data_IF_163637851915
#
_entry.id   IF_163637851915
#
_cell.length_a   1.000
_cell.length_b   1.000
_cell.length_c   1.000
_cell.angle_alpha   90.00
_cell.angle_beta   90.00
_cell.angle_gamma   90.00
#
_symmetry.space_group_name_H-M   'P 1'
#
loop_
_entity.id
_entity.type
_entity.pdbx_description
1 polymer ?
#
# COMPACT_ATOMS: atom_id res chain seq x y z
N UNK A 1 3.32 -16.67 -3.66
CA UNK A 1 3.44 -15.11 -3.27
C UNK A 1 1.96 -14.49 -2.92
N UNK A 2 1.88 -13.60 -2.00
CA UNK A 2 0.68 -12.95 -1.98
C UNK A 2 0.47 -12.13 -3.38
N UNK A 3 -0.31 -11.69 -3.32
CA UNK A 3 -0.91 -10.92 -4.83
C UNK A 3 -1.02 -9.43 -3.99
N UNK A 4 -1.18 -8.78 -2.94
CA UNK A 4 -1.64 -7.85 -2.42
C UNK A 4 -0.12 -6.72 -2.27
N UNK A 5 0.93 -7.70 -1.84
CA UNK A 5 1.86 -7.12 -1.51
C UNK A 5 2.99 -7.78 -2.03
N UNK A 6 3.46 -9.20 -2.73
CA UNK A 6 3.97 -9.32 -3.47
C UNK A 6 5.03 -10.08 -2.00
N UNK A 7 4.52 -10.63 -1.08
CA UNK A 7 5.10 -10.90 -0.04
C UNK A 7 4.94 -12.75 0.23
N UNK A 8 5.70 -13.32 0.67
CA UNK A 8 5.97 -15.11 1.10
C UNK A 8 5.72 -15.33 2.09
N UNK A 9 5.52 -16.27 3.43
CA UNK A 9 5.94 -16.72 4.33
C UNK A 9 7.38 -17.43 4.19
N UNK A 10 8.02 -17.92 2.74
CA UNK A 10 9.17 -18.35 3.06
C UNK A 10 10.34 -17.04 2.87
N UNK A 11 11.02 -17.01 3.69
CA UNK A 11 12.68 -16.15 3.45
C UNK A 11 12.96 -16.41 1.84
N UNK A 12 13.51 -15.33 1.01
CA UNK A 12 14.47 -15.21 -0.27
C UNK A 12 14.92 -14.72 -1.04
N UNK A 13 16.27 -14.80 -1.33
CA UNK A 13 16.90 -14.26 -1.66
C UNK A 13 16.31 -13.60 -3.24
N UNK A 14 15.66 -12.20 -3.25
CA UNK A 14 15.04 -11.57 -4.59
C UNK A 14 15.48 -10.10 -4.74
N UNK A 15 14.50 -10.00 -6.20
CA UNK A 15 14.81 -8.26 -6.07
C UNK A 15 13.44 -8.78 -7.09
N UNK A 16 12.24 -7.23 -6.61
CA UNK A 16 11.26 -7.20 -7.43
C UNK A 16 10.92 -5.83 -7.62
N UNK A 17 9.75 -5.59 -8.71
CA UNK A 17 9.39 -4.63 -8.61
C UNK A 17 7.79 -4.76 -9.25
N UNK A 18 7.03 -4.23 -8.26
CA UNK A 18 5.93 -3.99 -8.06
C UNK A 18 5.06 -2.94 -8.73
N UNK A 19 4.15 -3.05 -10.05
CA UNK A 19 3.17 -2.50 -10.49
C UNK A 19 1.49 -2.59 -10.02
N UNK A 20 1.42 -1.47 -9.81
CA UNK A 20 -0.14 -1.04 -9.29
C UNK A 20 -1.13 -0.38 -10.35
N UNK A 21 -1.59 -0.61 -11.05
CA UNK A 21 -2.72 0.68 -11.82
C UNK A 21 -4.24 0.61 -10.89
N UNK A 22 -4.77 1.59 -10.22
CA UNK A 22 -5.48 2.22 -9.56
C UNK A 22 -6.76 2.65 -10.18
N UNK A 23 -7.87 2.09 -11.15
CA UNK A 23 -9.07 2.99 -11.61
C UNK A 23 -9.50 3.59 -10.60
N UNK A 24 -10.17 5.17 -10.92
CA UNK A 24 -10.74 5.78 -10.07
C UNK A 24 -11.05 5.83 -8.74
N UNK A 25 -9.81 6.91 -8.14
CA UNK A 25 -9.56 6.76 -6.42
C UNK A 25 -10.48 7.90 -5.90
N UNK A 26 -11.86 7.16 -4.85
CA UNK A 26 -12.51 8.28 -4.74
C UNK A 26 -12.68 9.52 -3.88
N UNK A 27 -11.32 9.67 -3.22
CA UNK A 27 -10.90 10.86 -2.58
C UNK A 27 -10.85 12.13 -3.75
N UNK A 28 -10.65 11.62 -5.27
CA UNK A 28 -10.23 12.50 -6.29
C UNK A 28 -11.19 12.00 -7.47
N UNK A 29 -12.42 12.85 -7.13
CA UNK A 29 -13.35 12.22 -8.60
C UNK A 29 -12.34 11.98 -9.92
N UNK A 30 -12.45 10.67 -10.77
CA UNK A 30 -11.86 10.41 -12.03
C UNK A 30 -10.36 10.30 -11.79
N UNK A 31 -9.81 10.51 -10.68
CA UNK A 31 -8.22 10.48 -10.67
C UNK A 31 -7.52 8.93 -10.51
N UNK A 32 -6.83 8.72 -11.29
CA UNK A 32 -6.27 7.20 -11.81
C UNK A 32 -4.83 7.61 -11.42
N UNK A 33 -4.25 5.95 -10.51
CA UNK A 33 -2.99 5.65 -9.68
C UNK A 33 -2.31 5.24 -10.11
N UNK A 34 -1.12 5.52 -10.62
CA UNK A 34 -0.04 4.57 -10.98
C UNK A 34 1.36 4.06 -9.77
N UNK A 35 1.18 3.29 -9.21
CA UNK A 35 1.98 2.94 -8.25
C UNK A 35 3.34 1.73 -8.89
N UNK A 36 4.53 2.36 -9.13
CA UNK A 36 5.87 1.61 -8.62
C UNK A 36 6.33 0.88 -7.61
N UNK A 37 6.73 -0.21 -6.82
CA UNK A 37 7.42 -0.37 -6.03
C UNK A 37 8.46 -1.38 -6.09
N UNK A 38 9.65 -0.86 -6.62
CA UNK A 38 10.70 -1.54 -6.66
C UNK A 38 11.45 -2.04 -5.20
N UNK A 39 11.85 -3.11 -5.00
CA UNK A 39 12.27 -3.80 -3.77
C UNK A 39 13.40 -4.80 -3.82
N UNK A 40 13.94 -5.26 -2.91
CA UNK A 40 14.62 -6.51 -2.78
C UNK A 40 14.74 -7.25 -1.10
N UNK A 41 14.68 -8.13 -1.08
CA UNK A 41 14.74 -9.15 -0.25
C UNK A 41 16.09 -9.91 -0.30
N UNK A 42 16.79 -9.74 1.26
CA UNK A 42 17.89 -10.95 1.46
C UNK A 42 17.56 -11.85 2.78
N UNK A 43 18.26 -12.93 2.63
CA UNK A 43 18.09 -14.02 3.49
C UNK A 43 19.07 -13.99 3.97
N UNK A 44 19.14 -14.00 5.61
CA UNK A 44 19.81 -13.99 6.71
C UNK A 44 20.31 -14.97 7.69
N UNK A 45 21.31 -15.86 7.93
CA UNK A 45 21.80 -16.82 9.11
C UNK A 45 20.76 -18.67 8.39
N UNK A 46 21.01 -18.38 7.21
CA UNK A 46 21.20 -19.76 6.76
C UNK A 46 19.64 -20.03 6.49
N UNK A 47 18.97 -18.55 5.44
CA UNK A 47 17.50 -18.79 4.92
C UNK A 47 16.33 -18.82 6.08
N UNK A 48 17.04 -18.69 7.89
CA UNK A 48 15.98 -18.53 9.38
C UNK A 48 15.08 -17.51 8.79
N UNK A 49 16.47 -16.30 8.52
CA UNK A 49 15.87 -15.17 8.42
C UNK A 49 15.67 -14.26 6.98
N UNK A 50 15.15 -13.41 6.45
CA UNK A 50 15.19 -12.33 5.83
C UNK A 50 15.05 -10.67 6.13
N UNK A 51 15.81 -10.10 5.13
CA UNK A 51 15.49 -8.66 5.49
C UNK A 51 14.67 -7.99 3.80
N UNK A 52 14.27 -7.11 3.84
CA UNK A 52 13.68 -6.80 2.49
C UNK A 52 13.58 -4.71 2.95
N UNK A 53 13.93 -4.31 1.69
CA UNK A 53 13.55 -3.40 1.88
C UNK A 53 12.22 -2.52 0.23
N UNK A 54 11.62 -1.87 0.40
CA UNK A 54 11.08 -1.21 -0.58
C UNK A 54 10.78 0.58 -0.37
N UNK A 55 11.25 0.70 -1.81
CA UNK A 55 10.91 2.30 -2.02
C UNK A 55 9.52 2.91 -2.87
N UNK A 56 8.76 2.89 -2.16
CA UNK A 56 7.16 3.14 -2.98
C UNK A 56 7.17 4.18 -3.98
N UNK A 57 6.95 4.20 -5.12
CA UNK A 57 6.43 6.02 -6.27
C UNK A 57 4.78 5.61 -6.59
N UNK A 58 4.62 6.85 -6.27
CA UNK A 58 2.95 6.95 -7.04
C UNK A 58 3.17 7.87 -8.53
N UNK A 59 2.58 8.20 -9.45
CA UNK A 59 2.39 9.35 -10.59
C UNK A 59 0.66 9.23 -10.53
N UNK A 60 -0.02 10.39 -9.85
CA UNK A 60 -1.61 10.36 -10.87
C UNK A 60 -1.80 11.16 -12.25
N UNK A 61 -3.06 10.69 -12.62
CA UNK A 61 -3.01 11.04 -13.98
C UNK A 61 -4.52 11.03 -13.74
N UNK A 62 -4.87 12.12 -15.02
CA UNK A 62 -6.06 12.54 -15.46
C UNK A 62 -6.68 13.17 -14.20
N UNK A 63 -5.92 13.99 -13.69
CA UNK A 63 -6.18 15.32 -12.22
C UNK A 63 -7.08 16.23 -12.15
N UNK A 64 -8.52 16.23 -13.17
CA UNK A 64 -8.93 17.38 -13.53
C UNK A 64 -9.89 18.00 -11.98
N UNK A 65 -9.65 17.40 -11.22
CA UNK A 65 -10.31 17.79 -9.79
C UNK A 65 -10.81 19.46 -9.70
N UNK A 66 -10.00 20.14 -10.39
CA UNK A 66 -10.85 21.46 -10.46
C UNK A 66 -10.49 22.07 -11.86
N UNK A 67 -11.77 22.33 -11.91
CA UNK A 67 -11.75 22.56 -13.32
C UNK A 67 -10.68 24.00 -13.79
N UNK A 68 -10.02 24.59 -12.91
CA UNK A 68 -8.82 25.45 -13.19
C UNK A 68 -7.14 25.37 -12.72
N UNK A 69 -7.00 24.93 -11.66
CA UNK A 69 -6.43 24.97 -10.96
C UNK A 69 -5.17 23.70 -9.88
N UNK A 70 -5.21 22.89 -10.26
CA UNK A 70 -4.81 21.58 -9.42
C UNK A 70 -4.11 20.63 -10.89
N UNK A 71 -2.93 21.16 -10.71
CA UNK A 71 -2.05 19.87 -11.85
C UNK A 71 -1.75 18.89 -10.74
N UNK A 72 -2.25 17.76 -10.56
CA UNK A 72 -2.01 16.12 -9.60
C UNK A 72 -0.74 15.41 -10.74
N UNK A 73 -0.34 15.99 -11.60
CA UNK A 73 0.55 15.08 -12.05
C UNK A 73 2.16 14.94 -12.57
N UNK A 74 1.77 14.75 -10.76
CA UNK A 74 3.37 14.74 -9.66
C UNK A 74 3.61 13.10 -9.76
N UNK A 75 5.40 13.15 -9.93
CA UNK A 75 6.01 12.10 -9.24
C UNK A 75 6.22 12.03 -7.58
N UNK A 76 5.57 11.29 -6.89
CA UNK A 76 5.96 11.40 -5.34
C UNK A 76 6.35 9.84 -4.88
N UNK A 77 7.49 10.37 -4.04
CA UNK A 77 8.07 8.97 -3.35
C UNK A 77 7.24 9.09 -2.22
N UNK A 78 6.73 7.81 -1.51
CA UNK A 78 6.28 7.29 -0.79
C UNK A 78 7.31 6.80 0.43
N UNK A 79 6.86 6.48 1.71
CA UNK A 79 7.93 6.17 2.60
C UNK A 79 8.72 4.36 2.49
N UNK A 80 9.68 4.79 3.21
CA UNK A 80 10.58 3.37 2.75
C UNK A 80 9.95 2.25 3.47
N UNK A 81 9.41 1.39 3.29
CA UNK A 81 9.18 0.10 3.53
C UNK A 81 10.13 -0.86 3.98
N UNK A 82 10.49 -1.26 5.37
CA UNK A 82 11.30 -1.96 5.59
C UNK A 82 10.71 -3.73 6.21
N UNK A 83 11.23 -4.39 6.71
CA UNK A 83 10.53 -5.82 7.28
C UNK A 83 11.89 -6.65 7.38
N UNK A 84 11.78 -7.29 8.48
CA UNK A 84 12.40 -8.83 8.70
C UNK A 84 11.36 -9.64 9.13
N UNK A 85 11.43 -10.60 8.61
CA UNK A 85 10.64 -11.89 8.64
C UNK A 85 11.54 -13.02 9.06
N UNK A 86 11.12 -13.74 10.03
CA UNK A 86 11.53 -15.51 10.58
C UNK A 86 10.73 -16.45 9.97
N UNK A 87 11.30 -17.13 9.58
CA UNK A 87 10.65 -18.57 9.54
C UNK A 87 10.82 -19.42 10.58
N UNK A 88 9.63 -19.71 11.59
CA UNK A 88 9.26 -20.41 12.42
C UNK A 88 9.09 -22.21 12.39
N UNK A 89 8.70 -22.26 11.65
CA UNK A 89 8.25 -23.79 10.89
C UNK A 89 8.40 -24.29 9.84
N UNK A 90 8.61 -25.06 8.91
CA UNK A 90 8.81 -25.11 8.37
C UNK A 90 9.07 -27.30 7.80
N UNK A 91 7.78 -27.72 6.57
CA UNK A 91 7.93 -28.55 6.24
C UNK A 91 7.66 -28.63 4.78
N UNK A 92 8.10 -30.42 3.59
CA UNK A 92 7.37 -29.82 2.48
C UNK A 92 6.46 -29.25 2.06
N UNK A 93 5.37 -29.53 2.95
CA UNK A 93 3.92 -28.86 3.04
C UNK A 93 3.61 -27.16 3.86
N UNK A 94 4.36 -27.49 4.73
CA UNK A 94 3.72 -26.17 5.37
C UNK A 94 4.86 -25.19 5.53
N UNK A 95 4.62 -23.78 5.40
CA UNK A 95 5.86 -23.08 6.14
C UNK A 95 5.32 -22.28 7.02
N UNK A 96 5.39 -21.49 8.42
CA UNK A 96 5.19 -20.61 8.96
C UNK A 96 6.00 -19.38 9.14
N UNK A 97 5.91 -18.16 9.00
CA UNK A 97 6.92 -17.17 9.26
C UNK A 97 6.36 -16.32 10.18
N UNK A 98 6.99 -15.38 11.26
CA UNK A 98 6.67 -13.79 11.79
C UNK A 98 7.93 -12.84 11.34
N UNK A 99 6.76 -11.99 11.46
CA UNK A 99 7.80 -11.05 11.30
C UNK A 99 7.08 -9.65 11.85
N UNK A 100 8.35 -8.38 11.08
CA UNK A 100 7.68 -7.22 11.60
C UNK A 100 7.88 -6.39 10.73
N UNK A 101 6.73 -5.60 10.04
CA UNK A 101 7.47 -4.33 9.14
C UNK A 101 7.11 -3.46 9.61
N UNK A 102 7.95 -1.88 8.73
CA UNK A 102 7.62 -0.40 9.52
C UNK A 102 8.08 -0.33 8.14
N UNK A 103 7.52 1.44 8.34
CA UNK A 103 7.85 2.38 7.25
C UNK A 103 8.49 3.35 8.24
N UNK A 104 9.39 4.24 7.27
CA UNK A 104 10.13 5.36 7.81
C UNK A 104 9.61 6.51 6.90
N UNK A 105 9.42 7.78 7.97
CA UNK A 105 8.57 8.78 7.03
C UNK A 105 9.68 9.65 5.72
N UNK A 106 10.00 9.38 5.19
CA UNK A 106 10.59 9.41 3.78
C UNK A 106 10.09 10.61 2.89
N UNK A 107 8.86 10.14 2.58
CA UNK A 107 8.11 10.88 1.87
C UNK A 107 7.89 12.49 1.88
N UNK A 108 7.84 13.40 1.17
CA UNK A 108 7.20 14.73 1.81
C UNK A 108 6.51 14.98 1.93
N UNK A 109 6.30 15.93 3.19
CA UNK A 109 4.66 16.55 3.25
C UNK A 109 3.43 16.68 2.33
N UNK A 110 2.61 16.86 3.20
CA UNK A 110 1.61 16.86 2.00
C UNK A 110 1.00 18.51 1.79
N UNK A 111 0.78 18.93 0.82
CA UNK A 111 0.73 20.59 1.30
C UNK A 111 -0.22 20.46 0.12
N UNK A 112 -1.68 21.64 0.47
CA UNK A 112 -2.69 22.20 -0.59
C UNK A 112 -2.21 23.60 -0.41
N UNK A 113 -2.21 24.42 -1.70
CA UNK A 113 -1.82 25.37 -2.21
C UNK A 113 -2.90 26.39 -3.00
N UNK A 114 -3.50 27.62 -2.83
CA UNK A 114 -4.38 27.91 -3.03
C UNK A 114 -3.58 28.51 -4.68
N UNK A 115 -3.96 28.09 -5.88
CA UNK A 115 -3.01 28.07 -7.34
C UNK A 115 -3.14 27.13 -8.41
N UNK A 116 -2.41 27.49 -9.63
CA UNK A 116 -2.42 26.85 -10.84
C UNK A 116 -0.85 25.92 -10.28
N UNK A 117 -0.07 26.35 -9.98
CA UNK A 117 1.33 25.84 -9.62
C UNK A 117 1.49 25.80 -8.11
N UNK A 118 2.21 24.93 -7.41
CA UNK A 118 2.46 24.90 -6.04
C UNK A 118 3.63 26.13 -5.65
N UNK A 119 4.12 27.11 -6.97
CA UNK A 119 4.77 28.19 -6.81
C UNK A 119 4.38 29.18 -6.65
N UNK A 120 3.30 29.68 -7.17
CA UNK A 120 2.22 30.64 -7.45
C UNK A 120 0.85 31.18 -6.76
N UNK A 121 0.89 29.95 -5.93
CA UNK A 121 -0.72 29.97 -4.92
C UNK A 121 -0.05 30.18 -3.01
N UNK A 122 -0.65 30.74 -2.45
CA UNK A 122 -0.57 30.57 -0.82
C UNK A 122 -0.95 29.36 -0.55
N UNK A 123 0.36 29.23 0.30
CA UNK A 123 0.03 27.61 1.49
C UNK A 123 -0.79 27.55 1.87
N UNK A 124 -2.30 26.38 2.28
CA UNK A 124 -3.40 26.72 2.76
C UNK A 124 -3.42 25.61 3.94
N UNK A 125 -2.76 24.64 3.93
CA UNK A 125 -2.41 23.32 4.69
C UNK A 125 -1.45 22.26 4.47
N UNK A 126 -0.48 21.96 5.24
CA UNK A 126 0.50 21.00 5.94
C UNK A 126 0.07 20.41 6.51
N UNK A 127 0.37 18.83 5.99
CA UNK A 127 0.49 18.34 6.62
C UNK A 127 1.69 17.28 6.66
N UNK A 128 2.55 17.38 8.12
CA UNK A 128 3.83 16.64 8.16
C UNK A 128 3.99 15.36 7.86
N UNK A 129 4.59 14.73 7.36
CA UNK A 129 4.82 13.30 7.36
C UNK A 129 6.03 13.35 8.55
N UNK A 130 5.02 12.57 9.80
CA UNK A 130 6.01 12.48 11.01
C UNK A 130 5.54 11.12 11.43
N UNK A 131 4.52 10.22 10.60
CA UNK A 131 3.89 9.05 10.76
C UNK A 131 5.00 7.71 11.00
N UNK A 132 5.27 6.93 11.50
CA UNK A 132 6.36 5.73 11.60
C UNK A 132 4.71 4.38 12.25
N UNK A 133 4.65 3.91 10.89
CA UNK A 133 3.58 2.17 10.69
C UNK A 133 4.75 0.90 11.50
N UNK A 134 4.22 0.52 12.41
CA UNK A 134 4.72 -0.41 13.03
C UNK A 134 3.78 -1.96 12.58
N UNK A 135 4.11 -3.03 11.62
CA UNK A 135 3.42 -4.06 10.95
C UNK A 135 4.03 -5.20 11.26
N UNK A 136 3.39 -5.66 12.90
CA UNK A 136 3.99 -7.21 12.67
C UNK A 136 3.28 -8.08 11.95
N UNK A 137 3.39 -9.11 11.96
CA UNK A 137 2.69 -9.99 10.80
C UNK A 137 3.09 -11.73 11.12
N UNK A 138 2.28 -11.98 10.94
CA UNK A 138 2.26 -13.97 11.09
C UNK A 138 1.87 -14.21 9.70
N UNK A 139 2.79 -15.30 8.86
CA UNK A 139 2.60 -15.62 7.49
C UNK A 139 2.55 -17.42 7.11
N UNK A 140 1.54 -18.00 6.84
CA UNK A 140 1.19 -19.31 6.35
C UNK A 140 1.03 -19.72 5.08
N UNK A 141 2.30 -20.88 4.78
CA UNK A 141 1.71 -21.52 3.67
C UNK A 141 1.41 -23.21 3.69
N UNK A 142 0.82 -23.35 2.72
CA UNK A 142 0.23 -25.01 2.74
C UNK A 142 0.55 -25.32 1.20
N UNK A 143 1.17 -26.07 0.85
CA UNK A 143 1.10 -26.66 -0.55
C UNK A 143 1.13 -28.10 -0.72
N UNK A 144 0.01 -28.73 -1.47
CA UNK A 144 -0.51 -30.12 -1.78
C UNK A 144 -0.49 -30.34 -2.93
N UNK A 145 -0.06 -31.11 -3.54
CA UNK A 145 0.30 -31.67 -4.86
C UNK A 145 -0.01 -30.09 -5.59
N UNK A 146 -0.45 -29.99 -6.76
CA UNK A 146 -0.58 -28.50 -7.50
C UNK A 146 -1.48 -27.52 -6.83
N UNK A 147 -2.10 -27.48 -5.73
CA UNK A 147 -2.79 -26.59 -5.10
C UNK A 147 -1.65 -25.95 -3.73
N UNK A 148 -2.18 -25.00 -3.13
CA UNK A 148 -1.33 -24.17 -2.69
C UNK A 148 -1.92 -23.13 -2.02
N UNK A 149 -2.36 -22.85 -0.65
CA UNK A 149 -2.56 -21.77 0.05
C UNK A 149 -1.96 -20.57 0.90
N UNK A 150 -1.84 -19.33 1.08
CA UNK A 150 -1.31 -19.02 1.53
C UNK A 150 -2.08 -17.99 2.27
N UNK A 151 -1.90 -17.51 3.47
CA UNK A 151 -2.11 -16.35 4.50
C UNK A 151 -1.54 -15.68 5.16
N UNK A 152 -1.82 -14.27 5.33
CA UNK A 152 -0.93 -13.37 6.07
C UNK A 152 -2.22 -12.87 7.40
N UNK A 153 -1.67 -12.50 8.36
CA UNK A 153 -2.22 -11.55 9.12
C UNK A 153 -1.62 -10.56 10.05
N UNK A 154 -2.11 -9.08 9.93
CA UNK A 154 -0.90 -8.33 10.20
C UNK A 154 -1.62 -7.38 10.54
N UNK A 155 -0.96 -6.60 11.75
CA UNK A 155 -1.80 -5.23 12.13
C UNK A 155 -0.70 -4.07 11.51
N UNK A 156 -1.35 -3.30 11.16
CA UNK A 156 -0.79 -1.45 11.13
C UNK A 156 -1.25 -0.52 11.94
N UNK A 157 0.07 -0.22 12.81
CA UNK A 157 -0.16 0.51 14.26
C UNK A 157 1.04 1.76 13.82
N UNK A 158 -0.01 3.19 13.30
CA UNK A 158 0.87 4.12 13.74
C UNK A 158 1.32 4.78 15.37
N UNK A 159 2.69 4.58 14.93
CA UNK A 159 3.66 4.66 16.21
C UNK A 159 4.42 6.43 16.04
N UNK A 160 3.32 7.31 15.40
CA UNK A 160 3.78 8.69 15.08
C UNK A 160 2.73 9.76 15.44
N UNK A 161 2.91 10.98 15.08
CA UNK A 161 1.82 11.74 15.26
C UNK A 161 2.08 12.86 13.79
N UNK A 162 1.25 12.78 12.73
CA UNK A 162 2.15 13.92 11.88
C UNK A 162 1.00 15.78 12.38
N UNK A 163 1.76 16.35 12.15
CA UNK A 163 1.26 17.96 12.60
C UNK A 163 0.86 18.52 11.51
N UNK A 164 -0.33 18.91 11.54
CA UNK A 164 -1.09 19.98 10.44
C UNK A 164 -0.85 21.12 11.30
N UNK A 165 -1.05 22.07 9.78
CA UNK A 165 -0.63 23.60 9.87
C UNK A 165 -1.77 23.89 8.98
N UNK A 166 -2.45 25.45 9.22
CA UNK A 166 -3.33 25.83 8.38
C UNK A 166 -3.17 27.16 8.48
N UNK A 167 -3.04 27.42 7.01
CA UNK A 167 -2.89 29.36 6.99
C UNK A 167 -4.23 29.69 7.23
N UNK A 168 -4.77 30.30 8.45
CA UNK A 168 -6.21 31.00 8.50
C UNK A 168 -6.16 32.37 7.53
N UNK A 169 -5.33 33.37 7.11
CA UNK A 169 -5.05 34.31 6.35
C UNK A 169 -4.58 34.80 4.90
N UNK A 170 -4.78 33.52 4.32
CA UNK A 170 -4.31 33.21 2.89
C UNK A 170 -4.23 34.14 2.21
N UNK A 171 -4.79 35.66 2.25
CA UNK A 171 -4.78 36.88 1.47
C UNK A 171 -3.98 37.48 1.79
N UNK A 172 -3.17 37.62 3.26
CA UNK A 172 -2.34 38.51 3.34
C UNK A 172 -1.31 38.33 2.42
N UNK A 173 -0.93 37.79 1.70
CA UNK A 173 0.43 37.00 1.38
C UNK A 173 1.88 36.77 1.90
N UNK A 174 1.47 35.78 3.36
CA UNK A 174 1.72 35.60 4.15
C UNK A 174 2.08 34.07 4.41
N UNK A 175 2.50 33.20 3.94
CA UNK A 175 2.53 31.78 3.84
C UNK A 175 2.97 31.01 5.50
N UNK A 176 2.18 31.88 6.65
CA UNK A 176 2.48 31.74 7.94
C UNK A 176 1.49 30.62 8.66
N UNK A 177 1.80 29.46 8.70
CA UNK A 177 0.71 28.45 9.45
C UNK A 177 0.78 28.45 10.37
N UNK A 178 -0.60 28.52 11.13
CA UNK A 178 -0.27 27.90 12.54
C UNK A 178 -0.83 26.81 12.93
N UNK A 179 -0.32 26.04 13.76
CA UNK A 179 -0.38 24.77 14.11
C UNK A 179 -1.76 24.41 14.69
N UNK A 180 -2.39 23.59 14.08
CA UNK A 180 -4.20 23.41 14.42
C UNK A 180 -4.20 21.95 15.10
N UNK A 181 -2.92 21.08 15.44
CA UNK A 181 -2.25 20.19 16.29
C UNK A 181 -1.62 19.18 15.87
N UNK A 182 -2.26 17.94 15.86
CA UNK A 182 -2.03 16.52 15.65
C UNK A 182 -2.65 15.63 15.43
N UNK A 183 -2.32 15.12 14.09
CA UNK A 183 -3.45 13.51 13.41
C UNK A 183 -2.58 12.32 13.57
N UNK A 184 -3.31 11.15 14.20
CA UNK A 184 -2.63 10.15 14.13
C UNK A 184 -3.80 9.22 13.19
N UNK A 185 -2.87 7.64 12.24
CA UNK A 185 -3.53 7.55 11.47
C UNK A 185 -4.29 5.92 12.47
N UNK A 186 -5.56 5.58 11.50
CA UNK A 186 -6.18 4.12 12.74
C UNK A 186 -5.53 3.21 12.70
N UNK A 187 -5.35 2.45 13.67
CA UNK A 187 -5.13 0.94 13.47
C UNK A 187 -5.77 0.13 12.62
N UNK A 188 -4.86 -0.56 11.96
CA UNK A 188 -5.81 -1.34 10.82
C UNK A 188 -5.37 -2.93 11.61
N UNK A 189 -6.14 -3.74 11.16
CA UNK A 189 -6.34 -4.84 10.85
C UNK A 189 -6.15 -5.63 9.44
N UNK A 190 -4.89 -6.35 8.81
CA UNK A 190 -5.31 -7.29 7.43
C UNK A 190 -4.93 -8.48 7.65
N UNK A 191 -6.31 -9.16 6.72
CA UNK A 191 -6.22 -10.40 6.51
C UNK A 191 -6.23 -10.62 4.96
N UNK A 192 -5.02 -11.56 5.03
CA UNK A 192 -5.15 -11.88 3.41
C UNK A 192 -5.36 -13.50 3.09
N UNK A 193 -6.15 -13.96 2.42
CA UNK A 193 -6.30 -15.34 2.31
C UNK A 193 -6.26 -15.87 0.30
N UNK A 194 -5.01 -16.34 -0.14
CA UNK A 194 -4.65 -16.42 -1.15
C UNK A 194 -4.84 -18.22 -1.29
N UNK A 195 -5.40 -18.45 -2.52
CA UNK A 195 -5.71 -20.24 -2.91
C UNK A 195 -4.70 -20.10 -4.44
N UNK A 196 -3.93 -20.79 -4.82
CA UNK A 196 -3.15 -20.72 -6.00
C UNK A 196 -3.14 -22.54 -6.75
N UNK A 197 -3.17 -22.79 -7.82
CA UNK A 197 -3.53 -23.47 -8.47
C UNK A 197 -2.14 -23.66 -10.02
N UNK A 198 -1.27 -25.04 -9.66
CA UNK A 198 -0.50 -24.53 -11.07
C UNK A 198 -1.07 -25.51 -11.76
N UNK A 199 -1.67 -25.28 -13.00
CA UNK A 199 -1.96 -25.64 -14.32
C UNK A 199 -0.76 -26.74 -14.90
N UNK A 200 0.45 -25.72 -14.80
CA UNK A 200 1.77 -26.52 -15.40
C UNK A 200 2.94 -26.49 -14.63
N UNK A 201 3.84 -27.53 -14.62
CA UNK A 201 5.23 -27.41 -13.99
C UNK A 201 5.93 -28.16 -14.63
N UNK A 202 7.15 -27.79 -15.29
CA UNK A 202 8.21 -28.29 -15.96
C UNK A 202 9.29 -28.37 -14.80
N UNK A 203 10.04 -29.53 -14.48
CA UNK A 203 10.42 -30.03 -13.46
C UNK A 203 12.60 -30.58 -14.19
N UNK A 204 11.89 -30.65 -15.45
CA UNK A 204 13.02 -31.23 -16.08
C UNK A 204 14.14 -30.64 -16.34
N UNK A 205 15.10 -31.30 -16.51
CA UNK A 205 16.26 -30.63 -17.17
C UNK A 205 16.44 -29.57 -18.15
N UNK A 206 15.67 -30.48 -19.40
CA UNK A 206 15.69 -29.49 -20.50
C UNK A 206 14.26 -29.07 -20.64
N UNK A 207 13.97 -28.81 -19.78
CA UNK A 207 12.65 -27.32 -19.25
C UNK A 207 12.88 -26.33 -20.65
N UNK A 208 11.81 -26.20 -21.21
CA UNK A 208 11.94 -24.89 -21.88
C UNK A 208 12.32 -23.14 -21.16
N UNK A 209 11.83 -22.10 -21.43
CA UNK A 209 12.22 -21.11 -20.56
C UNK A 209 10.86 -20.85 -20.19
N UNK A 210 9.28 -21.29 -20.41
CA UNK A 210 8.40 -21.32 -19.03
C UNK A 210 8.37 -22.79 -18.78
N UNK A 211 8.50 -22.41 -17.21
CA UNK A 211 8.53 -23.84 -16.21
C UNK A 211 7.82 -24.06 -15.33
N UNK A 212 6.84 -22.79 -15.41
CA UNK A 212 5.61 -23.32 -14.73
C UNK A 212 4.36 -21.98 -14.87
N UNK A 213 3.12 -22.16 -15.08
CA UNK A 213 1.60 -21.64 -14.89
C UNK A 213 1.08 -22.10 -14.09
N UNK A 214 0.28 -20.72 -13.43
CA UNK A 214 -0.47 -20.98 -12.02
C UNK A 214 -1.47 -19.93 -12.21
N UNK A 215 -2.40 -20.26 -11.80
CA UNK A 215 -3.25 -19.42 -11.54
C UNK A 215 -4.00 -19.28 -9.56
N UNK A 216 -4.23 -18.08 -9.30
CA UNK A 216 -4.42 -17.31 -8.32
C UNK A 216 -5.79 -16.64 -8.12
N UNK A 217 -6.30 -16.61 -6.93
CA UNK A 217 -7.20 -15.60 -6.66
C UNK A 217 -6.79 -15.41 -4.50
N UNK A 218 -7.16 -14.41 -4.39
CA UNK A 218 -6.84 -13.89 -2.92
C UNK A 218 -8.12 -12.99 -2.53
N UNK A 219 -8.42 -13.04 -1.86
CA UNK A 219 -9.15 -12.31 -0.09
C UNK A 219 -8.26 -11.26 0.40
N UNK A 220 -8.20 -9.91 0.18
CA UNK A 220 -7.75 -8.96 0.56
C UNK A 220 -9.06 -8.72 1.84
N UNK A 221 -8.87 -8.22 3.07
CA UNK A 221 -9.69 -7.85 4.40
C UNK A 221 -9.15 -6.58 5.05
N UNK A 222 -9.19 -5.59 5.11
CA UNK A 222 -8.70 -4.34 6.18
C UNK A 222 -10.10 -4.01 7.06
N UNK A 223 -9.46 -3.87 8.20
CA UNK A 223 -10.55 -3.60 9.26
C UNK A 223 -9.70 -2.48 10.14
N UNK A 224 -10.38 -1.38 10.40
CA UNK A 224 -9.97 -0.31 10.94
C UNK A 224 -10.55 -0.85 11.99
N UNK A 225 -9.50 -0.53 13.48
CA UNK A 225 -9.81 -0.89 15.10
C UNK A 225 -10.03 0.28 15.45
N UNK A 226 -10.04 1.03 15.16
CA UNK A 226 -10.29 2.48 16.42
C UNK A 226 -10.65 3.11 15.30
N UNK A 227 -11.62 4.25 15.69
CA UNK A 227 -12.41 5.14 15.20
C UNK A 227 -11.46 6.42 14.88
N UNK A 228 -11.72 7.15 13.87
CA UNK A 228 -10.62 8.01 13.36
C UNK A 228 -11.33 9.56 13.49
N UNK A 229 -10.70 10.97 13.86
CA UNK A 229 -11.42 11.49 13.92
C UNK A 229 -10.58 12.65 13.04
N UNK A 230 -11.26 13.76 12.40
CA UNK A 230 -10.99 14.48 11.43
C UNK A 230 -10.69 15.99 11.89
N UNK A 231 -9.34 16.52 12.03
CA UNK A 231 -9.12 17.60 12.84
C UNK A 231 -9.73 18.91 11.89
N UNK A 232 -10.16 19.84 12.61
CA UNK A 232 -10.44 20.91 12.12
C UNK A 232 -10.22 22.55 12.13
N UNK A 233 -9.98 23.16 11.33
CA UNK A 233 -9.90 24.54 11.50
C UNK A 233 -10.72 25.42 12.78
N UNK A 234 -10.46 26.65 13.43
CA UNK A 234 -11.32 27.29 14.31
C UNK A 234 -12.04 27.98 12.82
N UNK A 235 -13.07 28.25 12.94
CA UNK A 235 -13.95 29.12 12.30
C UNK A 235 -13.42 30.32 11.94
N UNK A 236 -13.32 31.36 10.91
CA UNK A 236 -13.08 32.43 11.29
C UNK A 236 -14.08 33.41 11.96
N UNK A 237 -15.60 32.93 11.76
CA UNK A 237 -16.69 34.10 11.99
C UNK A 237 -17.06 33.48 13.61
N UNK A 238 -17.19 33.67 14.60
CA UNK A 238 -17.66 32.76 15.89
C UNK A 238 -19.36 32.41 15.39
N UNK A 239 -19.35 30.78 15.56
CA UNK A 239 -20.45 30.02 15.42
C UNK A 239 -20.82 29.59 13.53
N UNK A 240 -19.84 30.32 13.04
CA UNK A 240 -19.80 29.52 11.76
C UNK A 240 -19.19 28.00 11.55
N UNK A 241 -19.30 27.74 9.78
CA UNK A 241 -18.44 26.88 10.03
C UNK A 241 -17.00 26.45 9.83
N UNK A 242 -16.33 25.57 9.75
CA UNK A 242 -14.43 25.43 9.83
C UNK A 242 -14.17 25.69 8.35
N UNK A 243 -13.11 26.40 8.48
CA UNK A 243 -12.64 27.12 6.84
C UNK A 243 -12.22 25.45 6.21
N UNK A 244 -11.71 24.77 6.81
CA UNK A 244 -10.15 23.52 6.19
C UNK A 244 -10.77 22.08 7.55
N UNK A 245 -10.68 21.24 6.72
CA UNK A 245 -11.18 19.92 7.51
C UNK A 245 -9.51 18.65 7.21
N UNK A 246 -8.77 18.04 8.36
CA UNK A 246 -8.13 17.10 7.73
C UNK A 246 -8.65 16.00 7.86
N UNK A 247 -8.70 14.69 7.29
CA UNK A 247 -9.07 13.45 7.82
C UNK A 247 -10.50 13.61 7.72
N UNK A 248 -11.24 12.33 8.18
CA UNK A 248 -12.68 12.15 7.80
C UNK A 248 -13.16 11.33 9.39
N UNK A 249 -14.12 11.60 9.83
CA UNK A 249 -14.75 11.19 10.72
C UNK A 249 -15.26 9.49 10.85
N UNK A 250 -14.77 8.69 10.75
CA UNK A 250 -14.68 6.52 10.93
C UNK A 250 -15.52 6.50 12.66
N UNK A 251 -15.97 5.59 12.23
CA UNK A 251 -16.48 4.98 13.39
C UNK A 251 -16.11 3.21 13.43
N UNK A 252 -16.20 3.20 12.13
CA UNK A 252 -15.33 1.29 11.54
C UNK A 252 -15.45 0.93 10.15
N UNK A 253 -14.26 1.11 9.64
CA UNK A 253 -14.39 1.10 7.80
C UNK A 253 -13.75 -0.65 8.06
N UNK A 254 -14.47 -1.58 7.09
CA UNK A 254 -14.34 -2.72 6.57
C UNK A 254 -14.09 -2.65 4.80
N UNK A 255 -13.03 -2.79 4.18
CA UNK A 255 -12.64 -2.77 2.94
C UNK A 255 -12.21 -4.27 2.79
N UNK A 256 -13.10 -5.06 1.48
CA UNK A 256 -13.05 -6.29 1.13
C UNK A 256 -12.59 -6.14 -0.64
N UNK A 257 -11.68 -6.73 -0.78
CA UNK A 257 -11.26 -6.48 -2.27
C UNK A 257 -10.78 -8.03 -2.64
N UNK A 258 -11.38 -8.19 -4.02
CA UNK A 258 -11.15 -9.97 -4.49
C UNK A 258 -10.11 -9.81 -5.67
N UNK A 259 -9.45 -10.26 -5.35
CA UNK A 259 -7.98 -10.19 -6.76
C UNK A 259 -8.05 -11.68 -7.34
N UNK A 260 -7.88 -11.79 -8.25
CA UNK A 260 -7.54 -12.75 -9.20
C UNK A 260 -6.71 -12.35 -10.08
N UNK A 261 -5.92 -13.33 -10.10
CA UNK A 261 -4.64 -13.70 -11.50
C UNK A 261 -4.08 -14.83 -11.90
N UNK A 262 -3.02 -14.55 -12.75
CA UNK A 262 -2.16 -15.92 -13.57
C UNK A 262 -0.61 -15.17 -13.41
N UNK A 263 0.12 -16.27 -12.61
CA UNK A 263 1.57 -16.51 -12.22
C UNK A 263 2.39 -17.50 -13.30
N UNK A 264 3.14 -16.61 -13.72
CA UNK A 264 3.85 -17.91 -14.93
C UNK A 264 5.36 -17.49 -14.34
N UNK A 265 6.12 -18.93 -13.99
CA UNK A 265 7.31 -18.92 -13.60
C UNK A 265 8.28 -18.91 -15.22
N UNK A 266 9.17 -18.11 -15.33
CA UNK A 266 10.25 -18.47 -16.34
C UNK A 266 11.54 -18.67 -15.95
N UNK A 267 12.12 -19.32 -16.26
CA UNK A 267 13.91 -20.26 -16.20
C UNK A 267 13.70 -20.34 -14.45
N UNK A 268 12.48 -20.66 -14.01
CA UNK A 268 12.78 -21.29 -12.79
C UNK A 268 13.02 -20.08 -11.44
N UNK A 269 13.47 -19.04 -12.08
CA UNK A 269 13.76 -18.06 -10.87
C UNK A 269 13.35 -16.98 -10.96
N UNK A 270 12.44 -16.69 -11.83
CA UNK A 270 11.48 -15.14 -12.40
C UNK A 270 10.23 -15.78 -12.73
N UNK A 271 9.63 -14.87 -11.53
CA UNK A 271 7.95 -14.96 -11.69
C UNK A 271 7.28 -13.83 -12.10
N UNK A 272 6.28 -14.27 -13.17
CA UNK A 272 5.51 -12.82 -13.68
C UNK A 272 4.14 -12.83 -13.37
N UNK A 273 3.77 -11.95 -12.02
CA UNK A 273 2.40 -12.27 -12.16
C UNK A 273 1.43 -10.85 -12.70
N UNK A 274 0.46 -11.27 -13.36
CA UNK A 274 -0.54 -10.54 -13.61
C UNK A 274 -1.70 -10.72 -13.18
N UNK A 275 -2.28 -10.01 -12.26
CA UNK A 275 -3.37 -9.73 -11.40
C UNK A 275 -4.50 -8.84 -11.75
N UNK A 276 -5.95 -8.88 -11.53
CA UNK A 276 -7.13 -7.81 -11.37
C UNK A 276 -7.90 -7.83 -10.28
N UNK A 277 -7.94 -6.99 -9.44
CA UNK A 277 -8.39 -6.76 -8.00
C UNK A 277 -9.75 -6.04 -8.39
N UNK A 278 -10.63 -5.79 -7.79
CA UNK A 278 -11.97 -5.12 -7.73
C UNK A 278 -12.53 -5.24 -6.12
N UNK A 279 -12.86 -4.19 -5.76
CA UNK A 279 -13.96 -3.92 -3.76
C UNK A 279 -14.55 -4.96 -4.04
N UNK A 280 -14.90 -5.61 -3.43
CA UNK A 280 -16.18 -6.02 -2.81
C UNK A 280 -16.72 -5.58 -1.65
N UNK A 281 -18.44 -5.20 -1.97
CA UNK A 281 -19.32 -4.69 -0.46
C UNK A 281 -19.57 -3.13 -0.67
N UNK A 282 -19.87 -2.37 0.32
CA UNK A 282 -20.66 -1.29 0.15
C UNK A 282 -19.92 -0.04 -0.63
N UNK A 283 -20.22 0.78 -1.61
CA UNK A 283 -19.61 1.54 -2.23
C UNK A 283 -18.57 2.50 -1.11
N UNK A 284 -19.59 2.86 -0.04
CA UNK A 284 -19.19 3.96 0.69
C UNK A 284 -17.52 3.95 1.60
N UNK A 285 -17.35 1.98 1.20
CA UNK A 285 -15.78 1.55 2.11
C UNK A 285 -14.56 1.28 0.81
N UNK A 286 -15.17 1.85 -0.73
CA UNK A 286 -14.04 1.46 -1.45
C UNK A 286 -13.64 2.63 -1.50
N UNK A 287 -12.05 2.26 -1.97
CA UNK A 287 -11.35 2.87 -2.04
C UNK A 287 -10.68 3.07 -3.82
N UNK A 288 -11.41 2.61 -4.76
CA UNK A 288 -11.08 2.44 -6.47
C UNK A 288 -11.98 1.45 -6.40
N UNK A 289 -12.13 1.81 -7.87
CA UNK A 289 -13.82 0.98 -8.69
C UNK A 289 -12.32 -0.68 -9.46
N UNK A 290 -11.20 -0.39 -9.72
CA UNK A 290 -10.60 -1.60 -10.03
C UNK A 290 -9.01 -1.38 -9.98
N UNK A 291 -8.55 -2.45 -9.74
CA UNK A 291 -6.78 -2.34 -9.55
C UNK A 291 -6.28 -3.79 -11.10
N UNK A 292 -4.93 -3.17 -11.72
CA UNK A 292 -4.03 -3.74 -11.94
C UNK A 292 -2.87 -4.29 -11.92
N UNK A 293 -2.13 -5.19 -11.04
CA UNK A 293 -1.10 -5.55 -11.07
C UNK A 293 -0.47 -6.11 -11.64
N UNK A 294 0.86 -5.94 -11.74
CA UNK A 294 1.76 -6.53 -12.08
C UNK A 294 3.00 -6.94 -11.25
N UNK A 295 3.32 -8.36 -10.82
CA UNK A 295 4.58 -8.25 -10.20
C UNK A 295 5.65 -9.11 -10.90
N UNK A 296 6.99 -8.96 -10.63
CA UNK A 296 7.69 -9.44 -11.61
C UNK A 296 9.12 -9.45 -10.09
N UNK A 297 9.60 -11.08 -9.89
CA UNK A 297 10.21 -11.44 -8.92
C UNK A 297 11.34 -12.44 -9.43
N UNK A 298 12.54 -11.84 -9.56
CA UNK A 298 13.75 -12.44 -9.88
C UNK A 298 14.47 -12.84 -8.56
N UNK A 299 14.59 -13.97 -8.32
CA UNK A 299 15.18 -14.79 -7.15
C UNK A 299 16.64 -15.38 -7.72
N UNK A 300 17.49 -15.41 -6.62
CA UNK A 300 18.73 -15.88 -6.95
C UNK A 300 19.85 -16.76 -5.63
#
# INVERSE_FOLDING_TARGET
MKLAENVSPIPRDRVFMNYSFFDNVPFFDGVSVHRFTPGFEKTLGGDMFSFELRTPMAVTVNSDLFEDNLDLNNVEFGDLFMSIKALLYQTEKVAISAGLSWTAPTADDLTISSGTNASDGDLLIRVENGSVHLLPFVGGLYASGDNFFQGFLQLDVDAGESEVGFNLDPFSGADELTAAGEISETTLLYLDLQAGRWLYRDFSANAGNVTGLALVSELHINQSLEATRSLRSEPIVPGGASRYQVGQDFENVTVVNAIVGAMMQYQRNTNITVAYGTPIGNSADQQFDGEVRVLLNRFF
#
